data_IF_340165283890
#
_entry.id   IF_340165283890
#
_cell.length_a   1.000
_cell.length_b   1.000
_cell.length_c   1.000
_cell.angle_alpha   90.00
_cell.angle_beta   90.00
_cell.angle_gamma   90.00
#
_symmetry.space_group_name_H-M   'P 1'
#
loop_
_entity.id
_entity.type
_entity.pdbx_description
1 polymer ?
#
# COMPACT_ATOMS: atom_id res chain seq x y z
N UNK A 1 -11.71 -0.46 -1.19
CA UNK A 1 -10.89 -1.33 -1.93
C UNK A 1 -10.37 -2.19 -1.16
N UNK A 2 -10.21 -2.12 0.35
CA UNK A 2 -9.75 -2.90 2.01
C UNK A 2 -10.75 -3.63 2.06
N UNK A 3 -12.25 -3.83 1.43
CA UNK A 3 -13.04 -4.82 1.36
C UNK A 3 -12.70 -5.98 0.44
N UNK A 4 -12.10 -5.85 -0.25
CA UNK A 4 -11.93 -6.82 -1.22
C UNK A 4 -10.71 -7.55 -1.00
N UNK A 5 -9.68 -6.88 -0.57
CA UNK A 5 -8.10 -7.93 0.44
C UNK A 5 -8.91 -8.71 1.56
N UNK A 6 -9.80 -8.05 2.21
CA UNK A 6 -10.04 -8.91 3.27
C UNK A 6 -11.18 -10.28 2.79
N UNK A 7 -12.19 -10.01 1.56
CA UNK A 7 -12.61 -11.48 1.16
C UNK A 7 -11.49 -11.69 0.67
N UNK A 8 -10.32 -11.52 0.08
CA UNK A 8 -9.46 -12.83 -1.00
C UNK A 8 -8.52 -13.47 0.33
N UNK A 9 -7.95 -12.53 1.18
CA UNK A 9 -7.11 -12.87 2.18
C UNK A 9 -7.64 -13.01 3.07
N UNK A 10 -8.23 -13.98 4.24
CA UNK A 10 -8.56 -14.32 5.23
C UNK A 10 -7.88 -14.57 6.33
N UNK A 11 -6.31 -14.44 6.14
CA UNK A 11 -5.09 -14.24 7.74
C UNK A 11 -5.20 -12.75 8.30
N UNK A 12 -4.26 -12.79 8.98
CA UNK A 12 -3.76 -11.48 9.60
C UNK A 12 -3.73 -10.25 8.68
N UNK A 13 -4.10 -9.64 8.72
CA UNK A 13 -4.29 -7.95 8.11
C UNK A 13 -4.62 -6.85 8.98
N UNK A 14 -3.24 -6.18 8.92
CA UNK A 14 -3.27 -4.97 9.52
C UNK A 14 -3.89 -3.84 8.63
N UNK A 15 -4.66 -2.87 9.36
CA UNK A 15 -5.20 -1.76 8.71
C UNK A 15 -4.71 -0.36 9.28
N UNK A 16 -4.53 0.39 7.92
CA UNK A 16 -4.33 1.89 8.22
C UNK A 16 -2.46 1.43 9.32
N UNK A 17 -1.91 0.84 8.82
CA UNK A 17 -0.39 0.76 10.04
C UNK A 17 0.41 2.03 10.19
N UNK A 18 0.00 2.17 10.96
CA UNK A 18 1.30 3.58 11.35
C UNK A 18 2.82 3.20 12.66
N UNK A 19 3.13 1.83 12.73
CA UNK A 19 3.85 0.90 13.42
C UNK A 19 5.04 0.39 13.10
N UNK A 20 5.15 0.04 11.16
CA UNK A 20 6.00 -0.24 10.77
C UNK A 20 7.06 0.10 10.07
N UNK A 21 6.42 1.71 10.03
CA UNK A 21 7.70 2.58 8.47
C UNK A 21 7.37 3.78 9.34
N UNK A 22 8.92 4.26 9.41
CA UNK A 22 8.96 5.86 9.84
C UNK A 22 9.26 6.45 8.85
N UNK A 23 9.06 8.21 8.93
CA UNK A 23 9.85 9.17 7.80
C UNK A 23 10.62 9.67 8.82
N UNK A 24 11.76 8.96 8.18
CA UNK A 24 13.51 9.83 8.91
C UNK A 24 13.38 11.24 8.57
N UNK A 25 13.00 12.09 8.16
CA UNK A 25 12.64 13.92 8.38
C UNK A 25 11.92 14.08 9.24
N UNK A 26 10.82 13.81 9.75
CA UNK A 26 10.06 14.05 10.72
C UNK A 26 10.12 13.65 11.81
N UNK A 27 10.53 11.94 12.27
CA UNK A 27 10.21 10.68 13.43
C UNK A 27 9.11 10.82 13.71
N UNK A 28 8.15 10.50 12.64
CA UNK A 28 6.58 9.58 12.47
C UNK A 28 6.32 9.48 11.72
N UNK A 29 6.00 7.82 12.21
CA UNK A 29 5.29 6.84 11.90
C UNK A 29 4.08 7.08 10.33
N UNK A 30 4.57 6.64 9.47
CA UNK A 30 3.79 6.68 8.20
C UNK A 30 2.81 5.65 7.74
N UNK A 31 1.81 5.53 7.84
CA UNK A 31 0.57 4.98 7.33
C UNK A 31 0.81 4.01 6.35
N UNK A 32 0.41 2.56 6.17
CA UNK A 32 0.32 1.48 5.34
C UNK A 32 -1.41 1.40 5.34
N UNK A 33 -1.98 1.91 4.38
CA UNK A 33 -3.36 1.11 4.41
C UNK A 33 -3.88 0.27 4.90
N UNK A 34 -2.95 -0.83 4.14
CA UNK A 34 -3.03 -2.51 4.73
C UNK A 34 -1.59 -2.74 4.47
N UNK A 35 -1.47 -3.66 5.87
CA UNK A 35 0.06 -4.43 5.79
C UNK A 35 -0.15 -5.47 6.28
N UNK A 36 0.49 -6.93 5.41
CA UNK A 36 0.30 -8.08 5.71
C UNK A 36 1.85 -8.84 6.39
N UNK A 37 2.04 -8.84 7.58
CA UNK A 37 3.11 -9.33 8.43
C UNK A 37 3.71 -10.75 7.64
N UNK A 38 2.81 -11.44 7.39
CA UNK A 38 3.58 -12.89 7.03
C UNK A 38 3.60 -12.78 5.54
N UNK A 39 3.29 -11.94 4.64
CA UNK A 39 3.78 -11.89 3.22
C UNK A 39 5.14 -10.83 3.57
N UNK A 40 5.15 -9.88 3.91
CA UNK A 40 6.12 -8.82 4.35
C UNK A 40 5.72 -8.01 2.73
N UNK A 41 4.39 -7.94 2.39
CA UNK A 41 3.59 -7.14 1.65
C UNK A 41 2.52 -5.91 2.39
N UNK A 42 2.97 -4.86 1.54
CA UNK A 42 1.76 -3.86 1.81
C UNK A 42 1.21 -3.04 0.70
N UNK A 43 -0.69 -2.61 0.99
CA UNK A 43 -0.93 -2.20 -0.35
C UNK A 43 -1.44 -0.97 0.11
N UNK A 44 -1.15 0.16 -0.46
CA UNK A 44 -1.61 1.91 -0.39
C UNK A 44 -2.57 2.00 -1.56
N UNK A 45 -3.61 2.49 -1.33
CA UNK A 45 -4.54 3.02 -1.93
C UNK A 45 -4.43 4.67 -2.23
N UNK A 46 -3.76 5.32 -3.54
CA UNK A 46 -4.06 6.72 -3.67
C UNK A 46 -5.23 7.05 -3.80
N UNK A 47 -5.75 8.03 -3.12
CA UNK A 47 -7.11 9.03 -3.70
C UNK A 47 -5.87 10.16 -4.50
N UNK A 48 -7.15 10.07 -5.62
CA UNK A 48 -6.56 11.34 -6.86
C UNK A 48 -6.21 12.49 -6.85
N UNK A 49 -7.78 13.04 -5.78
CA UNK A 49 -7.28 14.43 -4.89
C UNK A 49 -5.75 14.60 -4.70
N UNK A 50 -5.00 13.76 -3.95
CA UNK A 50 -4.17 14.30 -3.40
C UNK A 50 -2.66 14.37 -4.21
N UNK A 51 -2.99 14.42 -5.65
CA UNK A 51 -1.53 14.94 -6.36
C UNK A 51 -1.60 16.17 -6.85
N UNK A 52 -2.62 16.96 -6.08
CA UNK A 52 -2.18 18.24 -6.82
C UNK A 52 -0.98 19.16 -6.14
N UNK A 53 -0.88 18.44 -4.72
CA UNK A 53 0.05 19.25 -3.74
C UNK A 53 1.49 18.26 -3.60
N UNK A 54 2.31 19.50 -3.89
CA UNK A 54 3.85 19.19 -3.50
C UNK A 54 4.75 18.60 -3.12
N UNK A 55 4.10 18.34 -1.84
CA UNK A 55 4.58 17.30 -0.72
C UNK A 55 4.10 15.68 -0.65
N UNK A 56 3.28 15.58 -1.67
CA UNK A 56 2.76 14.18 -1.86
C UNK A 56 3.93 13.18 -2.63
N UNK A 57 4.69 13.95 -3.58
CA UNK A 57 5.36 12.65 -4.13
C UNK A 57 6.57 12.66 -3.25
N UNK A 58 7.29 13.61 -2.42
CA UNK A 58 8.17 13.36 -1.63
C UNK A 58 7.67 12.46 -0.57
N UNK A 59 6.66 12.65 0.23
CA UNK A 59 5.95 11.50 0.97
C UNK A 59 5.91 9.78 0.45
N UNK A 60 5.95 9.93 -1.07
CA UNK A 60 5.48 8.49 -1.73
C UNK A 60 6.67 8.18 -1.82
N UNK A 61 7.84 9.00 -2.37
CA UNK A 61 9.46 8.36 -2.59
C UNK A 61 9.96 7.57 -0.87
N UNK A 62 9.97 8.67 0.22
CA UNK A 62 10.41 8.23 1.31
C UNK A 62 9.02 6.65 2.21
N UNK A 63 8.07 6.52 1.88
CA UNK A 63 7.30 5.30 2.10
C UNK A 63 7.74 4.37 0.87
N UNK A 64 8.03 4.21 -0.10
CA UNK A 64 8.47 3.34 -0.93
C UNK A 64 9.81 2.45 -0.53
N UNK A 65 10.89 3.62 -0.23
CA UNK A 65 12.22 3.17 0.60
C UNK A 65 12.21 2.78 1.60
N UNK A 66 11.32 3.33 2.60
CA UNK A 66 10.90 2.59 4.00
C UNK A 66 10.72 1.19 3.90
N UNK A 67 9.50 0.72 3.12
CA UNK A 67 9.20 -0.42 3.03
C UNK A 67 10.38 -1.27 2.46
N UNK A 68 10.93 -0.60 1.44
CA UNK A 68 12.16 -1.61 0.81
C UNK A 68 13.22 -1.94 2.27
N UNK A 69 13.21 -0.64 3.27
CA UNK A 69 14.63 -0.70 3.87
C UNK A 69 13.87 -2.08 4.87
N UNK A 70 12.85 -2.09 4.88
CA UNK A 70 11.96 -3.15 6.26
C UNK A 70 11.88 -4.58 5.04
N UNK A 71 12.05 -4.63 3.93
CA UNK A 71 11.88 -5.61 3.06
C UNK A 71 10.41 -6.05 2.85
N UNK A 72 9.39 -4.93 2.74
CA UNK A 72 8.51 -4.96 2.63
C UNK A 72 8.22 -4.74 1.20
N UNK A 73 7.50 -5.45 -0.15
CA UNK A 73 7.10 -5.31 -1.02
C UNK A 73 5.50 -4.43 -1.07
N UNK A 74 5.64 -3.31 -1.95
CA UNK A 74 4.63 -2.25 -1.65
C UNK A 74 4.14 -2.12 -3.06
N UNK A 75 2.89 -2.58 -3.26
CA UNK A 75 1.41 -2.62 -4.18
C UNK A 75 1.34 -1.08 -3.97
N UNK A 76 1.00 0.04 -5.43
CA UNK A 76 0.45 1.06 -4.97
C UNK A 76 -0.89 0.91 -5.93
N UNK A 77 -2.00 1.65 -4.88
CA UNK A 77 -3.28 1.34 -6.40
C UNK A 77 -3.92 2.65 -6.35
N UNK A 78 -3.67 3.23 -7.86
CA UNK A 78 -4.61 4.89 -7.91
C UNK A 78 -5.54 4.74 -8.23
N UNK A 79 -6.50 5.07 -7.29
CA UNK A 79 -7.91 5.32 -7.28
C UNK A 79 -8.42 5.67 -9.03
N UNK A 80 -7.95 6.70 -10.07
CA UNK A 80 -8.02 6.73 -10.89
C UNK A 80 -7.84 5.53 -11.85
N UNK A 81 -6.79 3.84 -11.72
CA UNK A 81 -6.83 3.20 -12.42
C UNK A 81 -8.12 2.17 -12.20
N UNK A 82 -8.13 2.51 -10.38
CA UNK A 82 -9.83 1.56 -10.17
C UNK A 82 -10.98 2.18 -10.65
N UNK A 83 -11.03 3.18 -10.81
CA UNK A 83 -12.46 3.91 -11.89
C UNK A 83 -12.49 3.62 -13.00
N UNK A 84 -11.00 3.33 -13.99
CA UNK A 84 -10.76 2.88 -15.20
C UNK A 84 -11.05 1.27 -15.61
N UNK A 85 -10.85 0.40 -14.47
CA UNK A 85 -10.57 -1.06 -15.08
C UNK A 85 -10.48 -1.72 -13.65
N UNK A 86 -11.53 -1.67 -13.27
CA UNK A 86 -11.54 -2.25 -11.19
C UNK A 86 -11.29 -3.99 -11.57
N UNK A 87 -11.88 -4.36 -12.96
CA UNK A 87 -11.41 -5.96 -13.34
C UNK A 87 -9.90 -6.17 -12.81
N UNK A 88 -9.17 -5.36 -13.75
CA UNK A 88 -7.71 -5.35 -13.68
C UNK A 88 -6.92 -4.88 -12.59
N UNK A 89 -7.38 -4.61 -11.89
CA UNK A 89 -7.20 -3.76 -10.33
C UNK A 89 -7.38 -4.85 -9.97
N UNK A 90 -8.41 -5.34 -9.46
CA UNK A 90 -8.51 -6.65 -8.15
C UNK A 90 -7.50 -7.88 -8.84
N UNK A 91 -7.48 -8.19 -10.11
CA UNK A 91 -6.51 -9.49 -10.83
C UNK A 91 -4.90 -8.87 -10.31
N UNK A 92 -4.71 -7.79 -10.58
CA UNK A 92 -3.50 -6.92 -9.84
C UNK A 92 -3.22 -7.25 -8.33
N UNK A 93 -4.25 -7.26 -7.59
CA UNK A 93 -4.14 -7.24 -6.56
C UNK A 93 -3.95 -8.72 -5.99
N UNK A 94 -4.79 -9.70 -6.37
CA UNK A 94 -4.46 -10.87 -6.01
C UNK A 94 -3.30 -11.85 -6.84
N UNK A 95 -2.94 -11.63 -7.95
CA UNK A 95 -1.61 -11.54 -8.02
C UNK A 95 0.03 -11.10 -7.28
N UNK A 96 -0.36 -10.05 -7.09
CA UNK A 96 0.46 -9.43 -5.84
C UNK A 96 0.23 -10.39 -4.19
N UNK A 97 -0.91 -10.87 -3.81
CA UNK A 97 -0.74 -11.26 -2.60
C UNK A 97 -0.35 -12.57 -2.90
N UNK A 98 -0.68 -13.58 -4.03
CA UNK A 98 -0.42 -14.67 -4.55
C UNK A 98 1.09 -15.56 -4.97
N UNK A 99 1.37 -14.21 -5.66
CA UNK A 99 2.91 -14.83 -6.71
C UNK A 99 3.98 -14.62 -5.94
N UNK A 100 4.13 -16.06 -5.28
CA UNK A 100 6.02 -15.66 -4.94
C UNK A 100 6.59 -15.29 -5.66
N UNK A 101 7.58 -14.14 -5.28
CA UNK A 101 8.86 -13.74 -6.31
C UNK A 101 10.03 -15.10 -6.37
#
# INVERSE_FOLDING_TARGET
>A
MCEYVRIIYQQNIIENDRTTIINPDTGYYLELDIFIPELRKAIEFNGTYWHSLSNTKERDIIKRNQCKNENIRLLVVDESDWLDDKKQIKENILKFLYKEV
#
